data_IF_577136068456
#
_entry.id   IF_577136068456
#
_cell.length_a   1.000
_cell.length_b   1.000
_cell.length_c   1.000
_cell.angle_alpha   90.00
_cell.angle_beta   90.00
_cell.angle_gamma   90.00
#
_symmetry.space_group_name_H-M   'P 1'
#
loop_
_entity.id
_entity.type
_entity.pdbx_description
1 polymer ?
#
# COMPACT_ATOMS: atom_id res chain seq x y z
N UNK A 1 -5.73 2.61 29.54
CA UNK A 1 -4.17 3.41 29.16
C UNK A 1 -3.82 3.88 27.81
N UNK A 2 -3.93 4.70 27.64
CA UNK A 2 -3.52 5.47 26.05
C UNK A 2 -2.03 5.22 25.63
N UNK A 3 -2.42 4.62 24.30
CA UNK A 3 -0.65 3.86 23.89
C UNK A 3 0.09 5.17 23.88
N UNK A 4 -0.11 6.38 23.67
CA UNK A 4 0.69 7.70 24.10
C UNK A 4 1.22 7.73 25.69
N UNK A 5 0.66 7.37 26.21
CA UNK A 5 0.73 7.28 28.23
C UNK A 5 1.56 6.21 28.13
N UNK A 6 1.46 4.96 27.63
CA UNK A 6 3.24 3.81 27.93
C UNK A 6 4.27 4.23 27.00
N UNK A 7 3.90 4.63 26.37
CA UNK A 7 5.61 5.38 25.28
C UNK A 7 5.91 6.33 25.93
N UNK A 8 5.15 6.94 26.81
CA UNK A 8 6.01 7.83 27.36
C UNK A 8 6.33 7.44 28.67
N UNK A 9 6.04 6.51 29.60
CA UNK A 9 6.62 5.73 30.47
C UNK A 9 8.02 4.60 30.23
N UNK A 10 7.89 4.19 28.81
CA UNK A 10 9.02 3.44 28.59
C UNK A 10 10.03 4.58 28.33
N UNK A 11 9.74 5.30 27.38
CA UNK A 11 10.77 6.12 27.21
C UNK A 11 11.83 7.10 28.41
N UNK A 12 10.44 7.14 29.77
CA UNK A 12 11.38 7.95 30.71
C UNK A 12 11.67 6.79 31.26
N UNK A 13 11.64 5.42 31.30
CA UNK A 13 12.03 4.46 31.99
C UNK A 13 13.39 4.10 31.30
N UNK A 14 13.78 3.86 30.25
CA UNK A 14 14.92 3.97 29.34
C UNK A 14 15.55 4.81 29.70
N UNK A 15 14.92 5.99 29.71
CA UNK A 15 16.51 7.13 29.80
C UNK A 15 16.59 6.86 31.73
N UNK A 16 15.83 7.06 32.71
CA UNK A 16 16.28 6.74 33.91
C UNK A 16 17.24 5.25 34.48
N UNK A 17 17.42 4.10 33.64
CA UNK A 17 18.39 3.21 33.31
C UNK A 17 19.45 3.17 33.01
N UNK A 18 19.86 4.49 32.41
CA UNK A 18 20.90 4.95 31.62
C UNK A 18 20.48 3.98 29.83
N UNK A 19 19.61 3.30 29.45
CA UNK A 19 19.62 2.77 28.28
C UNK A 19 19.78 3.72 27.38
N UNK A 20 20.81 4.29 26.88
CA UNK A 20 20.70 5.75 25.97
C UNK A 20 20.40 5.32 24.64
N UNK A 21 21.56 4.07 24.46
CA UNK A 21 21.59 3.73 23.01
C UNK A 21 20.28 3.17 22.62
N UNK A 22 19.79 2.08 23.24
CA UNK A 22 18.34 1.63 23.26
C UNK A 22 17.23 1.97 22.89
N UNK A 23 17.46 3.46 23.69
CA UNK A 23 16.44 4.52 23.32
C UNK A 23 16.64 4.52 21.95
N UNK A 24 17.47 5.54 21.63
CA UNK A 24 17.40 5.75 20.55
C UNK A 24 17.21 5.01 19.29
N UNK A 25 17.00 3.93 19.74
CA UNK A 25 17.25 2.67 18.48
C UNK A 25 15.54 2.35 18.37
N UNK A 26 14.75 2.38 19.51
CA UNK A 26 13.49 2.58 20.25
C UNK A 26 12.77 3.88 19.53
N UNK A 27 13.66 4.84 19.91
CA UNK A 27 12.64 6.34 19.08
C UNK A 27 12.96 6.57 17.58
N UNK A 28 13.94 5.66 17.49
CA UNK A 28 14.40 5.15 15.07
C UNK A 28 13.16 4.36 14.92
N UNK A 29 12.85 3.35 15.66
CA UNK A 29 12.07 2.46 15.47
C UNK A 29 10.46 3.18 15.69
N UNK A 30 10.17 3.85 16.16
CA UNK A 30 8.58 4.57 16.45
C UNK A 30 9.23 5.43 15.48
N UNK A 31 9.85 6.33 14.73
CA UNK A 31 9.49 7.56 13.78
C UNK A 31 9.24 6.57 12.48
N UNK A 32 9.90 5.50 12.33
CA UNK A 32 9.98 4.60 11.42
C UNK A 32 8.63 3.65 11.01
N UNK A 33 8.43 3.85 12.33
CA UNK A 33 6.41 2.94 11.96
C UNK A 33 5.49 4.41 11.44
N UNK A 34 5.77 5.13 12.16
CA UNK A 34 4.94 6.20 12.58
C UNK A 34 5.23 6.90 10.65
N UNK A 35 6.72 7.04 10.37
CA UNK A 35 6.34 7.46 8.67
C UNK A 35 6.01 6.23 7.95
N UNK A 36 5.90 4.74 8.14
CA UNK A 36 5.37 3.95 6.99
C UNK A 36 3.91 3.76 7.67
N UNK A 37 2.95 4.51 8.10
CA UNK A 37 1.70 5.03 8.71
C UNK A 37 1.01 6.06 7.87
N UNK A 38 1.85 6.92 7.56
CA UNK A 38 1.09 8.23 6.41
C UNK A 38 0.52 7.46 5.14
N UNK A 39 -1.00 8.02 5.15
CA UNK A 39 -1.72 7.67 4.61
C UNK A 39 -1.46 8.54 3.23
N UNK A 40 -0.77 9.51 3.42
CA UNK A 40 -0.23 10.13 1.70
C UNK A 40 0.72 9.18 0.95
N UNK A 41 1.15 8.25 1.94
CA UNK A 41 2.61 7.51 1.10
C UNK A 41 1.09 6.52 -0.19
N UNK A 42 0.22 6.17 -0.07
CA UNK A 42 -0.46 5.00 -0.67
C UNK A 42 -0.66 6.02 -1.93
N UNK A 43 -1.16 7.43 -1.77
CA UNK A 43 -1.79 8.36 -2.91
C UNK A 43 -0.38 8.53 -3.28
N UNK A 44 0.06 9.09 -3.17
CA UNK A 44 2.00 9.75 -3.92
C UNK A 44 2.49 8.17 -4.36
N UNK A 45 2.91 7.34 -3.88
CA UNK A 45 2.84 5.99 -4.25
C UNK A 45 2.83 5.67 -5.65
N UNK A 46 1.31 5.30 -5.75
CA UNK A 46 0.18 4.61 -6.65
C UNK A 46 0.41 6.24 -7.42
N UNK A 47 0.21 7.32 -7.48
CA UNK A 47 0.35 8.25 -8.65
C UNK A 47 1.67 8.56 -9.39
N UNK A 48 2.61 8.16 -8.72
CA UNK A 48 3.75 7.93 -9.06
C UNK A 48 4.07 6.51 -10.32
N UNK A 49 3.24 5.58 -9.65
CA UNK A 49 3.24 4.50 -10.49
C UNK A 49 2.95 4.19 -11.38
N UNK A 50 1.41 4.58 -11.55
CA UNK A 50 0.53 5.06 -12.56
C UNK A 50 1.25 5.97 -13.43
N UNK A 51 1.47 7.21 -12.76
CA UNK A 51 2.52 8.43 -14.18
C UNK A 51 3.40 7.43 -14.63
N UNK A 52 3.98 6.80 -14.20
CA UNK A 52 5.38 6.33 -14.97
C UNK A 52 4.80 5.15 -15.90
N UNK A 53 3.70 4.11 -15.48
CA UNK A 53 3.52 3.46 -16.35
C UNK A 53 3.07 4.02 -17.41
N UNK A 54 1.64 5.27 -17.71
CA UNK A 54 1.32 5.64 -18.64
C UNK A 54 2.51 5.78 -19.28
N UNK A 55 3.20 6.70 -18.62
CA UNK A 55 4.32 7.67 -19.68
C UNK A 55 5.75 6.42 -19.73
N UNK A 56 5.39 5.00 -19.74
CA UNK A 56 6.59 4.14 -20.58
C UNK A 56 6.00 3.91 -22.19
N UNK A 57 7.39 2.96 -22.43
CA UNK A 57 6.82 2.15 -23.88
C UNK A 57 5.80 1.78 -24.07
N UNK A 58 5.69 1.83 -25.22
CA UNK A 58 4.18 1.04 -25.66
C UNK A 58 4.17 -0.13 -25.38
N UNK A 59 5.42 -1.02 -25.75
CA UNK A 59 5.98 -2.12 -25.90
C UNK A 59 6.02 -3.06 -24.56
N UNK A 60 6.05 -1.99 -23.06
CA UNK A 60 5.98 -2.80 -21.96
C UNK A 60 4.67 -2.46 -21.18
N UNK A 61 4.04 -1.20 -21.57
CA UNK A 61 3.12 -0.58 -21.00
C UNK A 61 1.90 -1.17 -20.98
N UNK A 62 1.27 -2.20 -21.72
CA UNK A 62 0.39 -2.94 -21.69
C UNK A 62 0.49 -4.16 -20.33
N UNK A 63 1.48 -4.66 -20.36
CA UNK A 63 2.18 -5.60 -19.13
C UNK A 63 2.56 -4.65 -18.26
N UNK A 64 2.40 -3.57 -17.66
CA UNK A 64 2.63 -2.48 -16.24
C UNK A 64 1.48 -1.71 -16.07
N UNK A 65 0.46 -1.83 -16.98
CA UNK A 65 -0.90 -1.85 -16.39
C UNK A 65 -1.84 -2.66 -15.90
N UNK A 66 -1.48 -3.62 -16.10
CA UNK A 66 -1.96 -5.03 -15.50
C UNK A 66 -1.33 -5.13 -13.91
N UNK A 67 -0.35 -4.43 -13.46
CA UNK A 67 0.33 -4.07 -11.95
C UNK A 67 -0.64 -3.20 -11.66
N UNK A 68 -1.11 -2.36 -11.96
CA UNK A 68 -2.10 -1.18 -11.56
C UNK A 68 -3.01 -1.69 -10.93
N UNK A 69 -4.17 -2.57 -11.22
CA UNK A 69 -5.31 -2.75 -10.64
C UNK A 69 -5.33 -3.67 -8.88
N UNK A 70 -4.15 -4.38 -9.20
CA UNK A 70 -3.93 -5.13 -7.94
C UNK A 70 -3.50 -4.07 -6.66
N UNK A 71 -2.22 -3.10 -6.94
CA UNK A 71 -1.65 -2.36 -5.66
C UNK A 71 -3.04 -1.02 -5.79
N UNK A 72 -3.83 -0.81 -6.81
CA UNK A 72 -5.36 0.35 -6.06
C UNK A 72 -5.68 -0.54 -5.03
N UNK A 73 -6.03 -1.78 -5.59
CA UNK A 73 -7.53 -2.00 -4.88
C UNK A 73 -6.69 -2.30 -3.23
N UNK A 74 -5.39 -3.00 -3.09
CA UNK A 74 -4.76 -3.58 -1.80
C UNK A 74 -4.46 -1.91 -1.44
N UNK A 75 -3.67 -0.96 -2.00
CA UNK A 75 -3.50 0.54 -1.23
C UNK A 75 -4.68 0.94 -0.88
N UNK A 76 -5.85 0.82 -0.81
CA UNK A 76 -7.30 1.00 -0.85
C UNK A 76 -7.87 0.14 0.52
N UNK A 77 -7.53 -1.47 0.47
CA UNK A 77 -8.18 -2.00 1.68
C UNK A 77 -7.03 -1.47 2.81
N UNK A 78 -5.76 -1.25 2.74
CA UNK A 78 -5.15 -1.37 3.71
C UNK A 78 -5.20 0.32 4.10
N UNK A 79 -5.99 1.19 3.43
CA UNK A 79 -6.12 2.60 4.27
C UNK A 79 -7.54 2.46 5.06
N UNK A 80 -8.27 1.73 4.24
CA UNK A 80 -9.44 1.33 5.22
C UNK A 80 -9.07 0.49 6.35
N UNK A 81 -8.62 -0.38 6.58
CA UNK A 81 -7.74 -1.50 7.66
C UNK A 81 -7.15 -0.56 9.01
N UNK A 82 -6.56 0.28 8.22
CA UNK A 82 -5.88 1.31 8.97
C UNK A 82 -6.80 2.16 10.22
N UNK A 83 -8.03 2.45 9.22
CA UNK A 83 -8.73 3.95 9.85
C UNK A 83 -8.74 4.61 9.28
N UNK A 84 -7.84 4.71 8.20
CA UNK A 84 -7.86 5.98 7.23
C UNK A 84 -8.93 5.89 6.25
N UNK A 85 -10.07 6.17 6.54
CA UNK A 85 -11.39 6.09 5.79
C UNK A 85 -11.73 7.31 4.54
N UNK A 86 -11.22 8.56 5.07
CA UNK A 86 -11.36 10.09 3.88
C UNK A 86 -10.40 9.86 3.07
N UNK A 87 -9.12 9.64 3.78
CA UNK A 87 -7.64 9.15 2.98
C UNK A 87 -8.40 7.83 1.35
N UNK A 88 -8.81 7.08 2.11
CA UNK A 88 -9.15 6.02 1.51
C UNK A 88 -10.31 6.20 0.07
N UNK A 89 -11.24 6.93 1.34
CA UNK A 89 -11.78 7.69 -0.26
C UNK A 89 -11.77 8.29 -1.40
N UNK A 90 -10.84 9.40 -1.08
CA UNK A 90 -10.06 10.75 -1.78
C UNK A 90 -9.28 9.31 -2.59
N UNK A 91 -8.90 8.47 -2.39
CA UNK A 91 -7.47 7.36 -2.98
C UNK A 91 -8.38 7.19 -3.72
N UNK A 92 -9.66 6.19 -3.36
CA UNK A 92 -10.57 5.41 -4.51
C UNK A 92 -11.55 6.41 -5.50
N UNK A 93 -11.64 7.16 -4.95
CA UNK A 93 -12.24 8.22 -6.17
C UNK A 93 -11.52 9.24 -7.36
N UNK A 94 -10.21 9.21 -7.02
CA UNK A 94 -8.80 9.98 -7.44
C UNK A 94 -8.93 8.81 -8.87
N UNK A 95 -8.68 7.28 -8.87
CA UNK A 95 -7.99 6.50 -9.48
C UNK A 95 -8.83 5.62 -9.69
N UNK A 96 -10.31 5.42 -9.20
CA UNK A 96 -11.17 4.63 -9.81
C UNK A 96 -11.00 4.33 -11.40
N UNK A 97 -11.80 5.86 -12.13
CA UNK A 97 -11.84 5.68 -13.37
C UNK A 97 -10.37 5.12 -14.20
N UNK A 98 -9.64 4.62 -14.32
CA UNK A 98 -8.37 3.75 -14.79
C UNK A 98 -9.18 2.29 -14.91
N UNK A 99 -9.83 1.87 -14.19
CA UNK A 99 -10.04 0.67 -13.81
C UNK A 99 -11.76 -0.20 -13.88
N UNK A 100 -12.21 1.25 -13.92
CA UNK A 100 -13.90 0.84 -14.60
C UNK A 100 -14.15 0.09 -15.13
N UNK A 101 -13.50 0.32 -16.54
CA UNK A 101 -13.60 -0.53 -17.86
C UNK A 101 -13.49 -1.79 -17.70
N UNK A 102 -12.53 -2.50 -16.95
CA UNK A 102 -12.42 -4.00 -16.53
C UNK A 102 -13.02 -4.48 -15.10
N UNK A 103 -12.84 -3.61 -13.90
CA UNK A 103 -12.92 -3.89 -13.12
C UNK A 103 -14.73 -3.34 -12.59
N UNK A 104 -15.65 -2.90 -12.88
CA UNK A 104 -16.50 -1.59 -12.16
C UNK A 104 -17.20 -2.70 -11.17
N UNK A 105 -17.69 -3.78 -11.69
CA UNK A 105 -18.26 -4.75 -10.17
C UNK A 105 -17.85 -5.08 -8.99
N UNK A 106 -16.46 -5.24 -9.06
CA UNK A 106 -15.72 -5.35 -7.90
C UNK A 106 -15.33 -4.02 -7.08
N UNK A 107 -15.44 -2.78 -7.98
CA UNK A 107 -15.28 -1.34 -7.86
C UNK A 107 -16.69 -1.11 -7.08
N UNK A 108 -17.73 -1.37 -7.52
CA UNK A 108 -18.93 -0.89 -6.84
C UNK A 108 -19.24 -1.69 -6.09
N UNK A 109 -18.68 -3.08 -5.59
CA UNK A 109 -18.79 -3.63 -4.18
C UNK A 109 -17.80 -3.23 -3.03
N UNK A 110 -16.98 -2.13 -3.40
CA UNK A 110 -15.84 -1.86 -2.51
C UNK A 110 -16.44 -0.24 -2.49
N UNK A 111 -17.13 0.73 -3.13
CA UNK A 111 -17.49 1.69 -2.94
C UNK A 111 -18.29 2.16 -1.93
N UNK A 112 -18.77 0.31 -1.25
CA UNK A 112 -19.71 0.63 -0.01
C UNK A 112 -19.00 0.31 1.03
N UNK A 113 -17.58 0.49 1.11
CA UNK A 113 -16.99 0.14 2.52
C UNK A 113 -16.52 1.25 3.07
N UNK A 114 -17.15 1.52 4.59
CA UNK A 114 -17.69 2.63 5.25
C UNK A 114 -16.90 2.37 6.16
N UNK A 115 -16.31 1.12 6.50
CA UNK A 115 -15.21 0.69 8.29
C UNK A 115 -14.80 -0.10 7.91
N UNK A 116 -13.70 -0.43 8.70
CA UNK A 116 -12.68 -0.97 9.40
C UNK A 116 -13.42 -2.72 9.14
N UNK A 117 -14.53 -2.55 10.30
CA UNK A 117 -14.99 -3.64 10.89
C UNK A 117 -15.98 -4.43 9.24
N UNK A 118 -16.61 -3.64 8.66
CA UNK A 118 -17.27 -3.79 7.42
C UNK A 118 -16.22 -4.77 6.30
N UNK A 119 -14.83 -4.01 6.07
CA UNK A 119 -14.12 -4.79 5.34
C UNK A 119 -14.06 -5.84 6.13
N UNK A 120 -13.84 -6.00 6.98
CA UNK A 120 -13.16 -7.23 7.80
C UNK A 120 -14.55 -8.93 7.87
N UNK A 121 -15.65 -8.25 7.38
CA UNK A 121 -17.38 -8.66 7.33
C UNK A 121 -17.27 -9.74 5.94
N UNK A 122 -16.83 -8.81 4.78
CA UNK A 122 -16.87 -8.85 3.68
C UNK A 122 -16.02 -9.93 3.07
N UNK A 123 -16.40 -11.03 2.89
CA UNK A 123 -16.22 -12.23 1.80
C UNK A 123 -15.19 -11.91 0.74
N UNK A 124 -15.65 -11.06 0.25
CA UNK A 124 -15.25 -10.23 -1.02
C UNK A 124 -13.44 -10.09 -0.59
N UNK A 125 -13.57 -8.91 0.22
CA UNK A 125 -12.41 -8.42 0.70
C UNK A 125 -11.08 -9.54 0.83
N UNK A 126 -11.80 -10.71 1.94
CA UNK A 126 -10.87 -12.01 2.34
C UNK A 126 -10.60 -12.60 0.76
N UNK A 127 -10.97 -12.28 0.10
CA UNK A 127 -10.89 -13.49 -0.84
C UNK A 127 -9.89 -12.71 -2.12
N UNK A 128 -9.47 -11.41 -2.07
CA UNK A 128 -8.86 -10.90 -2.36
C UNK A 128 -7.31 -10.57 -2.12
N UNK A 129 -7.32 -10.46 -0.30
CA UNK A 129 -6.56 -10.29 0.55
C UNK A 129 -5.53 -11.62 0.23
N UNK A 130 -6.35 -13.55 0.51
CA UNK A 130 -5.84 -14.30 0.68
C UNK A 130 -5.28 -15.16 -0.53
N UNK A 131 -5.25 -14.25 -1.93
CA UNK A 131 -5.01 -14.79 -3.00
C UNK A 131 -4.28 -13.85 -3.59
N UNK A 132 -2.99 -14.50 -4.24
CA UNK A 132 -1.56 -13.54 -4.85
C UNK A 132 -2.52 -13.50 -6.50
N UNK A 133 -2.13 -12.06 -7.00
CA UNK A 133 -2.42 -11.86 -8.66
C UNK A 133 -1.54 -12.29 -9.54
N UNK A 134 -1.82 -13.52 -10.76
CA UNK A 134 -0.96 -13.73 -10.91
C UNK A 134 -0.46 -12.98 -12.56
N UNK A 135 0.43 -13.00 -12.46
CA UNK A 135 0.75 -11.79 -13.69
C UNK A 135 1.45 -12.26 -14.74
N UNK A 136 1.41 -13.05 -15.99
CA UNK A 136 2.67 -12.42 -16.95
C UNK A 136 2.87 -11.89 -17.32
N UNK A 137 4.18 -11.36 -17.25
CA UNK A 137 5.18 -10.11 -17.60
C UNK A 137 6.25 -10.81 -18.53
N UNK A 138 6.86 -10.08 -19.59
CA UNK A 138 8.55 -9.94 -19.63
C UNK A 138 9.35 -9.87 -18.72
N UNK A 139 10.37 -10.81 -19.10
CA UNK A 139 11.45 -10.49 -18.05
C UNK A 139 12.05 -8.79 -18.01
N UNK A 140 12.03 -8.37 -18.98
CA UNK A 140 12.57 -7.07 -19.37
C UNK A 140 11.45 -5.95 -18.33
N UNK A 141 10.37 -6.02 -18.85
CA UNK A 141 9.07 -5.01 -17.90
C UNK A 141 9.35 -5.44 -16.79
N UNK A 142 9.20 -6.55 -16.19
CA UNK A 142 9.61 -7.06 -14.67
C UNK A 142 10.96 -6.47 -14.06
N UNK A 143 11.91 -6.62 -14.81
CA UNK A 143 13.37 -5.55 -14.36
C UNK A 143 13.54 -4.12 -14.39
N UNK A 144 12.53 -3.59 -15.32
CA UNK A 144 11.98 -1.88 -15.34
C UNK A 144 11.39 -1.90 -14.86
N UNK A 145 10.18 -2.55 -13.86
CA UNK A 145 9.33 -1.60 -12.80
C UNK A 145 9.97 -2.02 -11.28
N UNK A 146 11.13 -3.40 -11.43
CA UNK A 146 11.92 -3.79 -9.91
C UNK A 146 12.96 -2.22 -9.98
N UNK A 147 13.47 -1.51 -11.17
CA UNK A 147 14.70 -0.26 -11.10
C UNK A 147 13.72 0.63 -10.77
N UNK A 148 12.40 0.54 -11.29
CA UNK A 148 11.82 1.79 -10.97
C UNK A 148 11.47 2.14 -9.20
N UNK A 149 11.11 0.81 -8.89
CA UNK A 149 10.44 0.62 -7.66
C UNK A 149 11.46 1.18 -6.47
N UNK A 150 12.75 0.50 -6.85
CA UNK A 150 14.02 0.61 -6.32
C UNK A 150 14.78 2.23 -5.85
N UNK A 151 14.52 2.98 -7.20
CA UNK A 151 14.94 4.14 -7.55
C UNK A 151 14.32 4.95 -6.79
N UNK A 152 13.07 4.74 -6.47
CA UNK A 152 11.78 5.83 -6.15
C UNK A 152 11.34 6.11 -4.79
N UNK A 153 12.52 4.84 -4.35
CA UNK A 153 11.94 4.15 -3.10
C UNK A 153 10.80 4.12 -2.26
N UNK A 154 10.02 3.90 -3.36
CA UNK A 154 8.14 3.16 -2.95
C UNK A 154 8.13 2.29 -2.31
N UNK A 155 8.47 2.15 -0.81
CA UNK A 155 8.67 1.15 0.09
C UNK A 155 6.77 0.43 0.07
N UNK A 156 6.13 1.27 0.10
CA UNK A 156 4.64 0.89 0.42
C UNK A 156 4.07 0.38 -0.53
N UNK A 157 4.52 0.91 -1.71
CA UNK A 157 3.98 -0.15 -2.96
C UNK A 157 4.67 -1.45 -3.51
N UNK A 158 5.92 -1.13 -3.05
CA UNK A 158 6.94 -2.65 -3.33
C UNK A 158 6.44 -3.72 -2.03
N UNK A 159 5.99 -2.88 -1.39
CA UNK A 159 5.49 -3.95 -0.32
C UNK A 159 4.32 -4.77 -0.60
N UNK A 160 3.20 -3.66 -1.22
CA UNK A 160 2.25 -4.22 -1.91
C UNK A 160 2.14 -5.21 -3.13
N UNK A 161 3.21 -4.82 -3.88
CA UNK A 161 3.65 -5.72 -5.02
C UNK A 161 3.91 -7.32 -4.31
N UNK A 162 5.19 -7.02 -3.96
CA UNK A 162 5.57 -8.66 -3.11
C UNK A 162 4.84 -9.69 -2.58
N UNK A 163 3.72 -8.41 -1.57
CA UNK A 163 2.65 -9.19 -1.13
C UNK A 163 1.63 -10.48 -1.68
N UNK A 164 1.18 -9.48 -2.69
CA UNK A 164 -0.36 -9.40 -3.55
C UNK A 164 0.17 -9.85 -4.56
N UNK A 165 1.00 -10.23 -5.71
CA UNK A 165 1.20 -10.26 -6.96
C UNK A 165 2.26 -10.76 -7.22
N UNK A 166 2.09 -12.29 -8.34
CA UNK A 166 3.43 -13.29 -8.40
C UNK A 166 3.56 -13.00 -9.84
N UNK A 167 4.68 -12.40 -10.13
CA UNK A 167 4.83 -12.40 -11.67
C UNK A 167 5.10 -13.62 -12.33
N UNK A 168 4.87 -14.10 -13.78
CA UNK A 168 5.28 -15.15 -14.16
C UNK A 168 6.00 -14.80 -15.17
N UNK A 169 7.27 -15.10 -15.35
CA UNK A 169 8.43 -14.30 -16.31
C UNK A 169 8.83 -15.19 -17.00
#
# INVERSE_FOLDING_TARGET
MDDDQVLGFVHAYMKKKGFTQTGQAFQGELQHSRLESDPARYHDGYSRLRSWTYNSLDLYKHELLRVLYPVFIHCFMDQVAKGYIQEARNFFTSFREDHEIMHLRDLQQLEGVLSPSYLEEMEFAHSLRQSKVNINISQYSYELLMEYLHKTQSTTILGVINEHINFQV
#
